data_IF_936322091070
#
_entry.id   IF_936322091070
#
_cell.length_a   1.000
_cell.length_b   1.000
_cell.length_c   1.000
_cell.angle_alpha   90.00
_cell.angle_beta   90.00
_cell.angle_gamma   90.00
#
_symmetry.space_group_name_H-M   'P 1'
#
loop_
_entity.id
_entity.type
_entity.pdbx_description
1 polymer ?
#
# COMPACT_ATOMS: atom_id res chain seq x y z
N UNK A 1 4.44 -6.81 -10.56
CA UNK A 1 2.94 -6.26 -10.11
C UNK A 1 1.88 -7.05 -10.26
N UNK A 2 1.97 -7.85 -11.26
CA UNK A 2 0.71 -8.88 -11.26
C UNK A 2 0.18 -10.22 -9.97
N UNK A 3 1.01 -10.45 -8.82
CA UNK A 3 1.03 -11.22 -8.01
C UNK A 3 0.33 -9.74 -7.03
N UNK A 4 1.26 -8.90 -7.24
CA UNK A 4 0.70 -8.05 -5.48
C UNK A 4 -0.13 -7.53 -6.29
N UNK A 5 -0.71 -7.12 -7.34
CA UNK A 5 -2.12 -6.52 -7.94
C UNK A 5 -3.19 -7.82 -7.43
N UNK A 6 -2.86 -8.63 -8.15
CA UNK A 6 -4.02 -10.11 -7.69
C UNK A 6 -4.62 -10.20 -6.38
N UNK A 7 -3.71 -10.04 -5.63
CA UNK A 7 -3.79 -10.25 -3.77
C UNK A 7 -4.12 -8.83 -3.24
N UNK A 8 -4.39 -7.75 -3.41
CA UNK A 8 -4.69 -6.38 -3.18
C UNK A 8 -5.71 -6.16 -3.67
N UNK A 9 -6.12 -6.71 -5.00
CA UNK A 9 -7.29 -6.11 -5.53
C UNK A 9 -8.80 -6.85 -4.87
N UNK A 10 -8.38 -8.48 -4.18
CA UNK A 10 -9.40 -8.88 -3.44
C UNK A 10 -10.00 -7.73 -2.11
N UNK A 11 -8.95 -7.10 -1.80
CA UNK A 11 -9.79 -6.28 -0.40
C UNK A 11 -9.91 -4.52 -0.93
N UNK A 12 -9.03 -4.92 -1.75
CA UNK A 12 -9.18 -2.84 -2.73
C UNK A 12 -9.61 -2.62 -3.95
N UNK A 13 -10.64 -1.86 -4.73
CA UNK A 13 -10.71 -1.41 -5.62
C UNK A 13 -9.57 -0.61 -6.31
N UNK A 14 -8.21 -0.94 -6.81
CA UNK A 14 -7.43 -0.83 -7.45
C UNK A 14 -7.43 -0.58 -9.15
N UNK A 15 -8.32 -0.79 -9.38
CA UNK A 15 -8.48 -1.08 -11.27
C UNK A 15 -8.22 -0.19 -11.85
N UNK A 16 -8.69 1.40 -11.76
CA UNK A 16 -8.35 2.36 -12.34
C UNK A 16 -6.74 3.25 -11.88
N UNK A 17 -5.58 2.32 -10.59
CA UNK A 17 -4.67 2.49 -10.64
C UNK A 17 -3.48 1.77 -11.84
N UNK A 18 -2.89 2.33 -12.34
CA UNK A 18 -1.78 1.96 -13.56
C UNK A 18 -0.46 1.25 -12.34
N UNK A 19 0.19 0.39 -12.91
CA UNK A 19 1.18 -0.65 -12.51
C UNK A 19 2.45 0.19 -11.98
N UNK A 20 2.44 1.38 -12.11
CA UNK A 20 3.58 1.96 -12.07
C UNK A 20 3.02 2.96 -10.75
N UNK A 21 2.26 3.40 -10.84
CA UNK A 21 1.61 4.17 -9.15
C UNK A 21 1.70 3.25 -8.35
N UNK A 22 0.94 2.03 -8.59
CA UNK A 22 1.17 1.22 -7.52
C UNK A 22 2.05 0.59 -6.65
N UNK A 23 3.13 0.49 -7.92
CA UNK A 23 4.76 0.00 -7.22
C UNK A 23 5.25 1.24 -6.94
N UNK A 24 4.93 2.54 -7.46
CA UNK A 24 5.57 3.57 -6.48
C UNK A 24 5.06 3.60 -5.15
N UNK A 25 3.67 3.50 -4.44
CA UNK A 25 3.12 3.82 -3.73
C UNK A 25 3.24 2.11 -2.44
N UNK A 26 3.57 1.14 -3.18
CA UNK A 26 4.12 -0.06 -2.34
C UNK A 26 5.77 0.48 -1.60
N UNK A 27 6.75 0.84 -2.69
CA UNK A 27 7.79 1.31 -2.51
C UNK A 27 7.76 2.03 -0.85
N UNK A 28 7.25 3.10 -1.21
CA UNK A 28 7.07 4.39 0.05
C UNK A 28 6.26 3.40 0.86
N UNK A 29 4.95 3.06 1.44
CA UNK A 29 4.91 2.36 2.16
C UNK A 29 5.82 1.52 2.41
N UNK A 30 6.49 0.27 1.82
CA UNK A 30 7.72 -0.67 2.22
C UNK A 30 8.57 -0.12 3.29
N UNK A 31 9.35 1.20 2.88
CA UNK A 31 10.06 1.96 3.58
C UNK A 31 9.57 2.22 4.93
N UNK A 32 8.41 2.67 4.88
CA UNK A 32 7.64 2.91 6.84
C UNK A 32 7.60 2.02 7.21
N UNK A 33 7.25 0.31 7.22
CA UNK A 33 7.09 -0.41 7.46
C UNK A 33 8.59 -1.24 7.63
N UNK A 34 9.51 -0.72 7.09
CA UNK A 34 11.23 -0.89 7.35
C UNK A 34 11.03 -0.29 8.78
N UNK A 35 11.12 1.11 8.69
CA UNK A 35 11.13 1.95 9.72
C UNK A 35 9.95 1.58 11.05
N UNK A 36 8.88 1.59 11.05
CA UNK A 36 8.05 0.88 12.39
C UNK A 36 8.37 -0.29 12.67
N UNK A 37 8.96 -1.67 11.54
CA UNK A 37 9.68 -2.67 12.31
C UNK A 37 10.94 -2.67 13.12
N UNK A 38 12.33 -1.79 12.04
CA UNK A 38 13.34 -1.83 12.79
C UNK A 38 13.52 -0.71 13.79
N UNK A 39 13.13 -0.04 13.93
CA UNK A 39 13.32 1.45 14.50
C UNK A 39 12.47 1.31 15.71
N UNK A 40 11.35 0.82 16.15
CA UNK A 40 10.31 1.00 16.64
C UNK A 40 10.03 -0.68 17.28
N UNK A 41 10.25 -1.78 16.83
CA UNK A 41 10.10 -2.77 17.11
C UNK A 41 8.56 -3.19 17.00
N UNK A 42 7.59 -2.99 16.13
CA UNK A 42 6.50 -3.19 15.72
C UNK A 42 6.30 -4.17 15.32
N UNK A 43 5.30 -4.90 15.10
CA UNK A 43 4.88 -5.45 14.40
C UNK A 43 3.96 -5.54 12.75
N UNK A 44 4.40 -5.53 11.92
CA UNK A 44 3.32 -5.25 10.62
C UNK A 44 2.34 -6.05 9.96
N UNK A 45 0.85 -6.47 10.69
CA UNK A 45 0.51 -7.07 9.66
C UNK A 45 -0.08 -6.71 7.96
N UNK A 46 -0.61 -7.63 7.21
CA UNK A 46 -1.34 -7.67 6.41
C UNK A 46 -2.74 -6.47 6.78
N UNK A 47 -3.55 -6.76 7.66
CA UNK A 47 -4.51 -5.89 8.29
C UNK A 47 -4.20 -4.73 7.76
N UNK A 48 -3.34 -4.17 8.50
CA UNK A 48 -2.78 -2.94 8.82
C UNK A 48 -1.96 -2.34 7.26
N UNK A 49 -1.38 -2.95 6.52
CA UNK A 49 -1.35 -3.05 5.20
C UNK A 49 -2.05 -2.64 4.54
N UNK A 50 -3.29 -2.92 4.71
CA UNK A 50 -4.95 -2.73 3.43
C UNK A 50 -5.09 -1.88 4.33
N UNK A 51 -5.33 -1.53 5.48
CA UNK A 51 -5.61 0.00 6.17
C UNK A 51 -5.04 1.11 5.48
N UNK A 52 -3.90 1.36 5.67
CA UNK A 52 -2.78 2.43 5.28
C UNK A 52 -2.72 2.37 3.75
N UNK A 53 -2.95 1.41 2.61
CA UNK A 53 -2.93 1.79 1.31
C UNK A 53 -4.05 2.32 1.29
N UNK A 54 -5.62 1.78 1.75
CA UNK A 54 -6.92 2.60 1.57
C UNK A 54 -6.72 3.81 1.67
N UNK A 55 -5.82 4.20 2.85
CA UNK A 55 -5.66 5.91 2.80
C UNK A 55 -4.95 6.69 2.05
N UNK A 56 -3.65 5.58 1.68
CA UNK A 56 -3.15 6.40 0.50
C UNK A 56 -3.47 7.02 -0.91
N UNK A 57 -4.37 5.83 -1.37
CA UNK A 57 -4.93 6.11 -2.33
C UNK A 57 -6.29 7.16 -2.01
N UNK A 58 -7.56 7.17 -0.84
CA UNK A 58 -7.97 7.95 -1.13
C UNK A 58 -7.52 9.46 -0.86
N UNK A 59 -6.25 9.79 -0.18
CA UNK A 59 -5.70 10.92 -0.25
C UNK A 59 -5.49 11.35 -1.64
N UNK A 60 -4.79 10.45 -3.12
CA UNK A 60 -4.61 10.37 -4.29
C UNK A 60 -5.80 11.10 -4.85
N UNK A 61 -6.60 10.47 -4.62
CA UNK A 61 -8.14 10.90 -5.45
C UNK A 61 -8.72 12.11 -5.06
N UNK A 62 -8.35 12.59 -3.91
CA UNK A 62 -8.86 13.59 -3.64
C UNK A 62 -7.88 14.84 -4.17
N UNK A 63 -6.56 14.66 -4.91
CA UNK A 63 -5.42 15.89 -5.10
C UNK A 63 -5.83 15.95 -6.68
N UNK A 64 -6.52 14.75 -7.20
CA UNK A 64 -7.48 14.67 -8.90
C UNK A 64 -8.75 15.46 -8.92
#
# INVERSE_FOLDING_TARGET
MSIYREIISKDLDIDHISDRELASILDDMGRGIIYEHLLFGRDFTYKNFIEILQLYLGVLDKLD
#
